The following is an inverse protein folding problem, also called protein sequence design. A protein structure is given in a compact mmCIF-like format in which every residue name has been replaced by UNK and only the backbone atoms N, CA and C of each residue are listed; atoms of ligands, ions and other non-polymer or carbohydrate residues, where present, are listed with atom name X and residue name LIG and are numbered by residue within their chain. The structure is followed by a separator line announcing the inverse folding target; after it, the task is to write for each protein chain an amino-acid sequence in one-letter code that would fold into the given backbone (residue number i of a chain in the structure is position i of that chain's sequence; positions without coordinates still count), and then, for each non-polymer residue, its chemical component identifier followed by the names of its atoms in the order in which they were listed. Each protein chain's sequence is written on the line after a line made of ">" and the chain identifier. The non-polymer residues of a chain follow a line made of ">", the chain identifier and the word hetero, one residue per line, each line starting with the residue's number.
data_IF_018416161292
#
_entry.id   IF_018416161292
#
_cell.length_a   1.000
_cell.length_b   1.000
_cell.length_c   1.000
_cell.angle_alpha   90.00
_cell.angle_beta   90.00
_cell.angle_gamma   90.00
#
_symmetry.space_group_name_H-M   'P 1'
#
loop_
_entity.id
_entity.type
_entity.pdbx_description
1 polymer ?
#
# COMPACT_ATOMS: atom_id res chain seq x y z
N UNK A 1 22.23 -6.53 -3.82
CA UNK A 1 21.75 -5.30 -4.19
C UNK A 1 20.58 -5.19 -3.36
N UNK A 2 20.51 -5.33 -2.05
CA UNK A 2 19.72 -4.77 -0.74
C UNK A 2 19.73 -3.29 -0.85
N UNK A 3 18.91 -2.02 -1.28
CA UNK A 3 18.68 -1.14 -1.81
C UNK A 3 17.80 -0.53 0.47
N UNK A 4 18.47 -0.12 1.54
CA UNK A 4 18.04 -0.17 2.75
C UNK A 4 16.71 0.75 2.12
N UNK A 5 15.64 0.74 2.56
CA UNK A 5 14.53 1.72 2.53
C UNK A 5 14.78 3.44 2.85
N UNK A 6 15.23 4.20 2.31
CA UNK A 6 15.24 5.40 2.60
C UNK A 6 14.20 5.65 3.79
N UNK A 7 14.88 5.96 4.94
CA UNK A 7 14.01 6.03 5.90
C UNK A 7 13.50 7.70 6.14
N UNK A 8 13.19 7.74 5.10
CA UNK A 8 13.13 9.79 4.46
C UNK A 8 12.14 10.65 4.47
N UNK A 9 10.77 9.88 4.90
CA UNK A 9 9.35 10.73 3.99
C UNK A 9 8.47 10.25 4.98
N UNK A 10 7.84 11.55 5.98
CA UNK A 10 7.21 11.38 6.74
C UNK A 10 5.91 11.88 5.92
N UNK A 11 4.32 11.46 5.86
CA UNK A 11 3.94 12.09 5.15
C UNK A 11 2.86 12.37 6.14
N UNK A 12 2.62 13.79 6.53
CA UNK A 12 1.61 13.85 7.78
C UNK A 12 0.36 14.59 7.39
N UNK A 13 0.58 14.88 6.53
CA UNK A 13 -1.51 15.54 5.34
C UNK A 13 -2.09 14.44 4.80
N UNK A 14 -3.26 14.44 5.54
CA UNK A 14 -4.14 13.19 4.87
C UNK A 14 -4.70 13.39 2.89
N UNK A 15 -4.00 15.10 3.15
CA UNK A 15 -4.79 15.56 1.42
C UNK A 15 -3.21 14.92 0.61
N UNK A 16 -2.29 14.57 1.02
CA UNK A 16 -1.61 13.87 0.41
C UNK A 16 -1.86 13.04 -0.63
N UNK A 17 -2.05 13.47 -1.84
CA UNK A 17 -2.10 12.23 -3.17
C UNK A 17 -1.61 10.64 -2.32
N UNK A 18 -0.86 10.31 -2.07
CA UNK A 18 -0.54 9.33 -2.16
C UNK A 18 -1.57 8.68 -1.12
N UNK A 19 -1.49 9.15 0.23
CA UNK A 19 -2.51 8.83 1.08
C UNK A 19 -3.95 8.87 0.60
N UNK A 20 -4.16 9.60 0.24
CA UNK A 20 -5.30 9.74 -0.95
C UNK A 20 -6.22 8.16 -1.27
N UNK A 21 -4.76 7.79 -2.25
CA UNK A 21 -4.87 6.96 -3.42
C UNK A 21 -5.21 5.72 -2.48
N UNK A 22 -4.45 5.73 -1.81
CA UNK A 22 -4.36 4.65 -0.78
C UNK A 22 -5.81 4.48 0.08
N UNK A 23 -5.98 5.34 0.29
CA UNK A 23 -7.65 5.03 0.75
C UNK A 23 -8.74 5.11 0.07
N UNK A 24 -8.95 5.37 -1.44
CA UNK A 24 -9.41 5.27 -2.65
C UNK A 24 -9.71 3.77 -2.55
N UNK A 25 -8.36 3.41 -2.35
CA UNK A 25 -8.78 1.18 -2.46
C UNK A 25 -9.58 0.57 -1.41
N UNK A 26 -10.71 1.73 -0.60
CA UNK A 26 -11.57 0.92 0.16
C UNK A 26 -12.70 0.66 -1.08
N UNK A 27 -13.00 1.30 -1.65
CA UNK A 27 -14.07 1.59 -3.14
C UNK A 27 -13.94 0.27 -3.90
N UNK A 28 -15.03 -0.11 -4.20
CA UNK A 28 -14.47 -1.82 -5.32
C UNK A 28 -14.01 -1.06 -6.46
N UNK A 29 -14.63 0.37 -6.98
CA UNK A 29 -14.61 0.81 -8.34
C UNK A 29 -12.89 1.23 -8.90
N UNK A 30 -12.39 1.41 -7.19
CA UNK A 30 -10.96 1.54 -7.53
C UNK A 30 -9.92 0.98 -7.43
N UNK A 31 -10.55 -0.31 -6.64
CA UNK A 31 -9.67 -1.92 -7.04
C UNK A 31 -9.67 -2.29 -8.00
N UNK A 32 -10.98 -1.95 -8.64
CA UNK A 32 -11.17 -3.10 -10.05
C UNK A 32 -10.23 -1.99 -10.73
N UNK A 33 -10.09 -0.72 -11.18
CA UNK A 33 -9.13 0.50 -12.21
C UNK A 33 -8.09 0.40 -11.92
N UNK A 34 -7.05 0.44 -10.53
CA UNK A 34 -6.07 0.06 -10.56
C UNK A 34 -5.54 -1.21 -9.86
N UNK A 35 -6.66 -2.37 -9.85
CA UNK A 35 -5.98 -3.82 -9.52
C UNK A 35 -5.01 -3.89 -8.47
N UNK A 36 -5.33 -2.87 -7.92
CA UNK A 36 -4.77 -3.29 -6.59
C UNK A 36 -5.50 -3.01 -4.79
N UNK A 37 -4.89 -3.61 -3.98
CA UNK A 37 -5.86 -3.93 -3.08
C UNK A 37 -4.83 -3.54 -1.74
N UNK A 38 -4.97 -2.44 -0.67
CA UNK A 38 -4.84 -2.20 0.66
C UNK A 38 -4.69 -3.51 1.50
N UNK A 39 -3.35 -3.96 2.04
CA UNK A 39 -3.09 -4.78 2.99
C UNK A 39 -2.73 -3.94 4.16
N UNK A 40 -3.39 -4.13 5.20
CA UNK A 40 -3.24 -3.13 6.84
C UNK A 40 -3.12 -4.31 7.71
N UNK A 41 -2.04 -4.12 8.54
CA UNK A 41 -1.87 -5.40 9.92
C UNK A 41 -0.44 -6.02 9.34
N UNK A 42 0.11 -6.26 10.59
CA UNK A 42 1.07 -7.02 10.27
C UNK A 42 1.10 -8.23 9.80
N UNK A 43 0.15 -9.06 10.27
CA UNK A 43 -0.06 -10.67 10.02
C UNK A 43 -0.94 -10.36 8.75
N UNK A 44 -1.59 -9.60 8.20
CA UNK A 44 -2.21 -9.64 6.81
C UNK A 44 -0.87 -9.51 5.62
N UNK A 45 -0.35 -8.52 5.97
CA UNK A 45 1.24 -8.20 5.12
C UNK A 45 1.74 -9.34 5.05
N UNK A 46 2.39 -10.12 6.08
CA UNK A 46 3.30 -11.17 6.12
C UNK A 46 2.57 -12.82 5.73
N UNK A 47 1.07 -12.45 4.82
CA UNK A 47 0.35 -13.37 4.31
C UNK A 47 0.30 -13.34 2.78
N UNK A 48 0.06 -11.99 2.78
CA UNK A 48 0.47 -11.21 1.25
C UNK A 48 1.81 -11.92 0.61
N UNK A 49 3.09 -11.59 1.68
CA UNK A 49 4.90 -12.16 1.07
C UNK A 49 4.90 -13.34 1.22
N UNK A 50 4.17 -14.32 2.33
CA UNK A 50 4.31 -15.53 2.24
C UNK A 50 3.55 -16.30 0.98
N UNK A 51 2.48 -15.36 0.64
CA UNK A 51 1.81 -16.11 -0.86
C UNK A 51 2.47 -15.36 -2.49
N UNK A 52 3.60 -14.85 -1.63
CA UNK A 52 4.09 -14.42 -3.30
C UNK A 52 3.58 -13.24 -3.48
N UNK A 53 2.71 -12.42 -2.90
CA UNK A 53 1.93 -11.01 -3.65
C UNK A 53 3.18 -9.87 -3.55
N UNK A 54 3.24 -9.36 -5.08
CA UNK A 54 4.36 -8.22 -5.19
C UNK A 54 3.59 -7.09 -4.59
N UNK A 55 4.17 -6.08 -3.85
CA UNK A 55 4.00 -5.09 -2.97
C UNK A 55 4.95 -3.66 -3.82
N UNK A 56 3.51 -3.13 -3.84
CA UNK A 56 3.89 -1.72 -5.11
C UNK A 56 4.14 -0.09 -3.79
#
# INVERSE_FOLDING_TARGET
>A
MTSRPDLGVTLTSASNPRIRAAIALRDRRERESSGLTLVDGARELRRAIDAGVEIV
#
